data_IF_275332348268
#
_entry.id   IF_275332348268
#
_cell.length_a   1.000
_cell.length_b   1.000
_cell.length_c   1.000
_cell.angle_alpha   90.00
_cell.angle_beta   90.00
_cell.angle_gamma   90.00
#
_symmetry.space_group_name_H-M   'P 1'
#
loop_
_entity.id
_entity.type
_entity.pdbx_description
1 polymer ?
#
# COMPACT_ATOMS: atom_id res chain seq x y z
N UNK A 1 -4.23 4.43 29.37
CA UNK A 1 -4.81 5.51 28.44
C UNK A 1 -4.03 6.52 28.43
N UNK A 2 -2.69 7.00 28.01
CA UNK A 2 -2.06 8.02 28.55
C UNK A 2 -2.38 9.22 27.31
N UNK A 3 -1.94 10.12 28.34
CA UNK A 3 -3.10 11.64 28.27
C UNK A 3 -2.07 12.25 27.48
N UNK A 4 -1.02 11.74 27.19
CA UNK A 4 0.08 12.98 26.16
C UNK A 4 -0.44 12.00 24.54
N UNK A 5 -0.85 11.06 24.44
CA UNK A 5 -1.59 10.62 22.86
C UNK A 5 -2.92 11.50 22.43
N UNK A 6 -3.35 12.38 23.11
CA UNK A 6 -4.61 13.36 23.00
C UNK A 6 -4.01 14.57 22.21
N UNK A 7 -2.65 15.25 22.29
CA UNK A 7 -2.32 15.97 22.16
C UNK A 7 -2.25 16.77 20.97
N UNK A 8 -1.32 15.75 19.95
CA UNK A 8 -1.28 16.75 18.54
C UNK A 8 -2.36 15.99 17.69
N UNK A 9 -2.50 14.96 17.33
CA UNK A 9 -3.30 14.58 16.39
C UNK A 9 -4.85 14.95 16.71
N UNK A 10 -5.30 15.18 18.28
CA UNK A 10 -6.61 15.93 18.73
C UNK A 10 -6.59 17.34 18.28
N UNK A 11 -5.38 18.13 18.24
CA UNK A 11 -4.85 19.69 18.29
C UNK A 11 -5.27 19.92 16.97
N UNK A 12 -4.72 19.36 15.98
CA UNK A 12 -4.31 19.74 14.44
C UNK A 12 -5.35 19.39 13.47
N UNK A 13 -6.06 17.91 13.52
CA UNK A 13 -7.05 17.23 12.69
C UNK A 13 -8.15 16.48 13.93
N UNK A 14 -7.90 16.36 14.57
CA UNK A 14 -9.23 15.99 15.98
C UNK A 14 -9.54 14.59 15.91
N UNK A 15 -8.54 13.66 15.39
CA UNK A 15 -8.84 12.55 15.35
C UNK A 15 -7.90 11.63 16.79
N UNK A 16 -8.51 10.49 17.22
CA UNK A 16 -7.62 9.77 18.19
C UNK A 16 -6.82 8.89 17.42
N UNK A 17 -5.20 8.80 17.72
CA UNK A 17 -4.19 7.58 17.88
C UNK A 17 -4.75 6.16 17.10
N UNK A 18 -5.52 6.10 18.37
CA UNK A 18 -5.83 4.42 18.20
C UNK A 18 -6.53 4.09 16.80
N UNK A 19 -7.51 5.01 16.29
CA UNK A 19 -7.78 5.38 14.44
C UNK A 19 -7.14 4.99 13.54
N UNK A 20 -5.94 5.94 13.85
CA UNK A 20 -4.28 5.91 13.17
C UNK A 20 -3.97 4.29 12.99
N UNK A 21 -3.52 3.88 14.54
CA UNK A 21 -3.36 2.90 14.39
C UNK A 21 -4.29 1.70 13.91
N UNK A 22 -5.32 1.54 13.87
CA UNK A 22 -6.05 0.83 13.02
C UNK A 22 -5.87 0.63 11.93
N UNK A 23 -5.70 1.97 11.03
CA UNK A 23 -5.40 1.62 9.84
C UNK A 23 -4.26 1.47 9.32
N UNK A 24 -3.11 1.70 10.26
CA UNK A 24 -1.38 1.19 9.90
C UNK A 24 -1.74 -0.32 9.98
N UNK A 25 -2.66 -0.68 11.09
CA UNK A 25 -2.34 -2.56 10.98
C UNK A 25 -3.62 -3.02 9.39
N UNK A 26 -4.37 -2.40 9.49
CA UNK A 26 -5.17 -2.66 8.29
C UNK A 26 -4.47 -3.41 7.04
N UNK A 27 -3.78 -2.11 6.47
CA UNK A 27 -3.14 -2.24 4.93
C UNK A 27 -2.22 -3.96 5.48
N UNK A 28 -1.14 -3.94 6.10
CA UNK A 28 -0.38 -5.43 5.72
C UNK A 28 -1.33 -6.42 6.08
N UNK A 29 -2.55 -6.26 6.66
CA UNK A 29 -3.41 -7.45 7.40
C UNK A 29 -4.59 -7.63 5.88
N UNK A 30 -4.86 -6.92 5.04
CA UNK A 30 -5.15 -6.81 3.96
C UNK A 30 -4.15 -7.98 3.09
N UNK A 31 -2.92 -7.28 3.01
CA UNK A 31 -1.62 -8.06 2.16
C UNK A 31 -1.63 -9.30 2.67
N UNK A 32 -1.58 -9.67 3.49
CA UNK A 32 -1.43 -11.16 4.16
C UNK A 32 -2.46 -11.67 3.60
N UNK A 33 -3.89 -11.66 3.88
CA UNK A 33 -5.04 -12.27 3.37
C UNK A 33 -4.91 -12.47 1.99
N UNK A 34 -4.52 -11.45 1.14
CA UNK A 34 -4.51 -11.24 -0.22
C UNK A 34 -3.55 -12.36 -1.01
N UNK A 35 -2.48 -12.29 -0.28
CA UNK A 35 -1.11 -13.20 -0.75
C UNK A 35 -1.93 -14.45 -0.73
N UNK A 36 -2.80 -15.27 0.61
CA UNK A 36 -3.18 -16.41 0.46
C UNK A 36 -3.31 -16.96 -0.02
N UNK A 37 -4.40 -15.91 -0.96
CA UNK A 37 -5.21 -16.19 -2.04
C UNK A 37 -4.72 -16.06 -3.11
N UNK A 38 -3.89 -14.99 -3.60
CA UNK A 38 -3.13 -15.04 -5.28
C UNK A 38 -2.10 -16.10 -4.89
N UNK A 39 -1.09 -16.76 -4.60
CA UNK A 39 -0.57 -17.91 -4.39
C UNK A 39 -1.19 -19.15 -4.77
N UNK A 40 -1.75 -19.55 -4.58
CA UNK A 40 -2.49 -20.62 -5.03
C UNK A 40 -3.37 -20.48 -6.73
N UNK A 41 -4.06 -19.29 -6.80
CA UNK A 41 -4.70 -18.71 -7.84
C UNK A 41 -3.49 -18.15 -9.14
N UNK A 42 -2.15 -17.77 -8.80
CA UNK A 42 -1.60 -17.96 -9.59
C UNK A 42 -0.41 -19.22 -10.40
N UNK A 43 -0.47 -20.29 -9.19
CA UNK A 43 0.19 -21.55 -9.78
C UNK A 43 -0.96 -22.32 -10.60
N UNK A 44 -2.46 -21.95 -10.30
CA UNK A 44 -3.64 -22.67 -11.54
C UNK A 44 -3.06 -21.53 -12.93
N UNK A 45 -3.01 -20.56 -12.59
CA UNK A 45 -3.47 -19.74 -13.92
C UNK A 45 -1.95 -20.24 -15.03
N UNK A 46 -0.90 -20.40 -13.77
CA UNK A 46 0.34 -21.44 -14.50
C UNK A 46 0.40 -22.78 -14.75
N UNK A 47 -0.69 -23.29 -14.86
CA UNK A 47 -0.92 -24.70 -15.04
C UNK A 47 -1.83 -25.22 -16.04
N UNK A 48 -2.88 -23.86 -15.96
CA UNK A 48 -4.09 -23.85 -17.38
C UNK A 48 -3.55 -23.31 -18.62
N UNK A 49 -3.19 -21.97 -18.37
CA UNK A 49 -2.76 -21.20 -19.33
C UNK A 49 -1.19 -21.19 -19.81
N UNK A 50 -1.12 -20.56 -21.52
CA UNK A 50 0.32 -20.52 -21.94
C UNK A 50 0.78 -19.48 -21.03
N UNK A 51 2.06 -18.87 -20.69
CA UNK A 51 3.13 -18.09 -20.14
C UNK A 51 1.98 -16.64 -19.95
N UNK A 52 1.96 -16.14 -21.63
CA UNK A 52 1.49 -15.21 -22.15
C UNK A 52 -0.24 -14.82 -21.34
N UNK A 53 -0.55 -15.82 -21.47
CA UNK A 53 -2.06 -15.82 -20.97
C UNK A 53 -2.27 -15.97 -19.58
N UNK A 54 -1.36 -16.51 -19.45
CA UNK A 54 -1.05 -16.45 -16.84
C UNK A 54 -0.59 -15.34 -16.48
N UNK A 55 0.16 -14.63 -17.61
CA UNK A 55 0.37 -13.09 -16.90
C UNK A 55 -0.67 -12.31 -17.04
N UNK A 56 -1.30 -12.20 -18.46
CA UNK A 56 -2.70 -11.56 -18.21
C UNK A 56 -3.21 -11.49 -17.03
N UNK A 57 -4.00 -13.27 -16.88
CA UNK A 57 -4.69 -13.92 -15.87
C UNK A 57 -4.34 -13.35 -14.28
N UNK A 58 -3.27 -13.26 -13.90
CA UNK A 58 -2.47 -12.99 -13.00
C UNK A 58 -2.37 -11.48 -13.00
N UNK A 59 -2.38 -10.79 -13.38
CA UNK A 59 -2.35 -8.99 -13.57
C UNK A 59 -3.91 -8.92 -13.57
N UNK A 60 -4.42 -9.29 -13.88
CA UNK A 60 -6.09 -9.16 -13.39
C UNK A 60 -6.17 -9.16 -12.20
N UNK A 61 -5.86 -10.80 -11.77
CA UNK A 61 -6.18 -11.34 -10.46
C UNK A 61 -5.95 -10.02 -9.37
N UNK A 62 -4.35 -9.84 -9.76
CA UNK A 62 -3.65 -8.69 -8.97
C UNK A 62 -4.19 -7.41 -8.78
N UNK A 63 -4.90 -6.67 -9.58
CA UNK A 63 -6.13 -5.84 -9.80
C UNK A 63 -7.17 -5.94 -9.45
N UNK A 64 -7.86 -7.09 -9.69
CA UNK A 64 -9.02 -6.98 -8.85
C UNK A 64 -9.20 -7.10 -7.57
N UNK A 65 -8.28 -8.28 -7.10
CA UNK A 65 -7.93 -8.22 -4.92
C UNK A 65 -7.57 -7.65 -4.46
N UNK A 66 -6.90 -6.06 -5.01
CA UNK A 66 -6.03 -5.49 -4.10
C UNK A 66 -6.95 -4.39 -3.66
N UNK A 67 -8.02 -4.17 -4.65
CA UNK A 67 -9.37 -2.80 -3.91
C UNK A 67 -10.26 -3.89 -3.35
N UNK A 68 -10.26 -5.11 -3.56
CA UNK A 68 -11.44 -5.92 -2.50
C UNK A 68 -10.65 -5.98 -1.46
N UNK A 69 -9.88 -7.04 -0.97
CA UNK A 69 -8.93 -7.11 -0.22
C UNK A 69 -9.19 -5.84 0.84
N UNK A 70 -8.65 -4.57 0.68
CA UNK A 70 -8.36 -3.79 1.03
C UNK A 70 -9.58 -3.11 1.52
N UNK A 71 -10.69 -3.32 1.01
CA UNK A 71 -11.85 -2.08 1.54
C UNK A 71 -12.79 -2.98 2.27
N UNK A 72 -12.32 -4.47 1.82
CA UNK A 72 -12.74 -5.23 2.29
C UNK A 72 -12.23 -5.73 4.02
N UNK A 73 -10.69 -5.74 3.80
CA UNK A 73 -10.35 -5.73 5.31
C UNK A 73 -10.42 -4.29 6.42
N UNK A 74 -10.73 -2.70 5.75
CA UNK A 74 -11.15 -1.58 6.01
C UNK A 74 -12.50 -2.39 7.08
N UNK A 75 -13.49 -2.64 6.14
CA UNK A 75 -14.75 -2.54 7.11
C UNK A 75 -14.74 -3.94 7.95
N UNK A 76 -14.02 -4.82 7.67
CA UNK A 76 -13.90 -6.06 9.06
C UNK A 76 -13.38 -4.97 10.18
N UNK A 77 -12.27 -4.80 10.18
CA UNK A 77 -11.50 -3.82 11.04
C UNK A 77 -12.34 -2.93 11.91
N UNK A 78 -12.72 -2.35 10.74
CA UNK A 78 -13.88 -0.84 11.65
C UNK A 78 -15.50 -1.68 12.52
N UNK A 79 -15.90 -2.49 11.72
CA UNK A 79 -16.78 -3.16 12.05
C UNK A 79 -16.53 -3.93 13.52
N UNK A 80 -15.34 -5.16 13.41
CA UNK A 80 -15.44 -5.91 14.25
C UNK A 80 -14.10 -5.84 15.64
N UNK A 81 -13.18 -4.72 15.28
CA UNK A 81 -12.23 -4.72 15.97
C UNK A 81 -12.45 -3.16 16.43
N UNK A 82 -12.20 -2.46 15.52
CA UNK A 82 -12.43 -0.63 15.96
C UNK A 82 -13.57 -0.14 16.02
N UNK A 83 -14.25 -1.00 17.50
CA UNK A 83 -15.53 -0.59 17.50
C UNK A 83 -15.87 0.85 18.03
N UNK A 84 -15.03 1.64 18.30
CA UNK A 84 -14.86 2.89 19.01
C UNK A 84 -14.70 3.78 17.58
N UNK A 85 -14.49 3.82 16.66
CA UNK A 85 -13.88 4.26 15.46
C UNK A 85 -14.99 4.68 14.90
N UNK A 86 -16.25 5.56 15.15
CA UNK A 86 -17.40 6.05 14.25
C UNK A 86 -17.89 7.49 14.30
N UNK A 87 -17.08 8.63 14.67
CA UNK A 87 -16.87 9.72 14.17
C UNK A 87 -16.21 10.00 12.86
N UNK A 88 -16.65 10.92 12.04
CA UNK A 88 -16.15 11.05 10.44
C UNK A 88 -14.74 11.34 10.51
N UNK A 89 -14.12 11.70 11.78
CA UNK A 89 -12.60 11.87 12.16
C UNK A 89 -11.92 10.90 12.24
N UNK A 90 -12.20 9.59 12.82
CA UNK A 90 -11.91 8.65 12.85
C UNK A 90 -11.78 7.90 11.91
N UNK A 91 -12.32 8.04 10.47
CA UNK A 91 -12.03 7.53 9.89
C UNK A 91 -11.03 8.27 8.40
N UNK A 92 -11.27 9.43 8.71
CA UNK A 92 -9.84 10.72 8.85
C UNK A 92 -8.42 10.05 9.31
N UNK A 93 -8.54 9.79 10.60
CA UNK A 93 -7.26 9.10 11.26
C UNK A 93 -6.89 7.56 10.83
N UNK A 94 -8.15 6.74 10.28
CA UNK A 94 -7.79 5.76 10.10
C UNK A 94 -6.94 5.56 8.69
N UNK A 95 -8.13 6.72 7.58
CA UNK A 95 -6.93 6.36 6.65
C UNK A 95 -5.80 6.76 6.08
N UNK A 96 -5.52 8.38 6.77
CA UNK A 96 -4.15 8.74 7.25
C UNK A 96 -2.89 7.20 7.80
N UNK A 97 -3.64 6.44 8.56
CA UNK A 97 -2.92 4.97 9.13
C UNK A 97 -2.39 4.18 7.92
N UNK A 98 -3.81 3.92 7.31
CA UNK A 98 -3.97 2.77 6.03
C UNK A 98 -2.87 3.21 5.28
N UNK A 99 -2.86 4.62 4.23
CA UNK A 99 -2.62 5.14 3.11
C UNK A 99 -0.77 5.81 3.31
N UNK A 100 -0.78 6.05 4.51
CA UNK A 100 0.58 6.30 5.27
C UNK A 100 1.48 5.10 5.73
N UNK A 101 1.17 3.76 6.12
CA UNK A 101 2.07 2.74 6.32
C UNK A 101 2.16 2.48 4.69
N UNK A 102 0.98 1.94 3.77
CA UNK A 102 0.87 1.64 2.54
C UNK A 102 2.41 2.67 1.51
N UNK A 103 2.52 3.72 1.51
CA UNK A 103 3.25 4.53 1.20
C UNK A 103 4.57 4.58 1.46
N UNK A 104 4.75 3.95 2.91
CA UNK A 104 6.60 3.55 3.38
C UNK A 104 6.86 2.05 3.47
N UNK A 105 5.72 1.31 2.96
CA UNK A 105 5.82 -0.22 2.82
C UNK A 105 6.17 -0.34 1.23
N UNK A 106 5.28 0.51 0.03
CA UNK A 106 5.91 0.22 -1.27
C UNK A 106 6.83 1.16 -1.88
N UNK A 107 6.31 2.78 -1.64
CA UNK A 107 7.54 3.54 -2.13
C UNK A 107 9.17 4.06 -1.28
N UNK A 108 8.44 3.91 -0.17
CA UNK A 108 9.58 4.54 1.35
C UNK A 108 10.40 2.71 1.48
N UNK A 109 10.01 2.10 1.14
CA UNK A 109 11.07 0.88 0.97
C UNK A 109 12.11 0.91 -0.13
N UNK A 110 11.36 1.61 -1.53
CA UNK A 110 12.39 1.59 -2.65
C UNK A 110 13.12 2.48 -2.57
N UNK A 111 12.61 3.63 -2.19
CA UNK A 111 13.25 4.75 -2.05
C UNK A 111 14.50 4.48 -1.04
N UNK A 112 14.64 4.20 0.47
CA UNK A 112 15.66 3.37 1.38
C UNK A 112 16.52 2.41 0.36
N UNK A 113 16.24 1.51 -0.18
CA UNK A 113 17.05 0.54 -1.02
C UNK A 113 18.29 1.45 -2.11
N UNK A 114 17.24 2.38 -2.49
CA UNK A 114 18.06 3.36 -3.79
C UNK A 114 19.40 4.04 -2.77
N UNK A 115 18.40 4.81 -1.87
CA UNK A 115 19.86 5.56 -0.67
C UNK A 115 20.47 4.33 -0.68
N UNK A 116 20.53 3.24 -0.03
CA UNK A 116 21.78 2.24 0.66
C UNK A 116 22.26 1.89 -0.62
N UNK A 117 21.78 1.65 -2.09
CA UNK A 117 22.33 1.52 -3.08
C UNK A 117 23.20 1.97 -3.66
N UNK A 118 23.09 3.72 -3.89
CA UNK A 118 23.93 4.70 -3.72
C UNK A 118 25.00 4.89 -2.80
N UNK A 119 24.62 4.97 -1.86
CA UNK A 119 25.75 5.17 -0.35
C UNK A 119 26.87 3.89 -0.17
N UNK A 120 26.50 2.88 -0.75
CA UNK A 120 27.45 1.57 -0.68
C UNK A 120 27.60 1.21 -2.10
N UNK A 121 27.44 1.71 -3.24
CA UNK A 121 27.52 1.38 -4.70
C UNK A 121 28.91 0.33 -4.99
N UNK A 122 30.16 1.16 -4.56
CA UNK A 122 31.62 0.26 -4.55
C UNK A 122 31.60 -0.71 -4.12
N UNK A 123 30.56 -1.05 -3.07
CA UNK A 123 31.26 -2.44 -1.77
C UNK A 123 30.60 -3.43 -2.47
N UNK A 124 29.37 -2.91 -2.91
CA UNK A 124 28.01 -3.72 -3.51
C UNK A 124 28.69 -4.33 -5.12
N UNK A 125 29.67 -3.55 -5.77
CA UNK A 125 29.73 -4.03 -6.54
C UNK A 125 31.01 -5.13 -6.80
N UNK A 126 32.20 -4.61 -5.68
CA UNK A 126 33.21 -5.53 -5.82
C UNK A 126 32.64 -6.54 -4.98
N UNK A 127 31.70 -6.70 -4.21
CA UNK A 127 31.28 -8.06 -3.48
C UNK A 127 30.71 -8.97 -4.44
N UNK A 128 29.78 -8.32 -5.65
CA UNK A 128 29.39 -8.72 -7.04
C UNK A 128 30.54 -9.68 -8.30
N UNK A 129 31.14 -8.87 -8.33
CA UNK A 129 32.23 -9.04 -9.27
C UNK A 129 33.10 -10.41 -8.47
N UNK A 130 33.27 -10.36 -7.33
CA UNK A 130 34.13 -10.98 -6.67
C UNK A 130 33.55 -12.55 -6.51
N UNK A 131 32.31 -12.66 -6.91
CA UNK A 131 31.07 -13.97 -6.94
C UNK A 131 31.53 -14.13 -8.42
N UNK A 132 32.46 -13.80 -9.71
CA UNK A 132 32.35 -14.03 -11.04
C UNK A 132 31.13 -14.16 -11.84
N UNK A 133 29.78 -13.67 -11.51
CA UNK A 133 29.00 -13.50 -12.09
C UNK A 133 28.39 -12.70 -13.09
N UNK A 134 29.06 -12.35 -14.22
CA UNK A 134 28.86 -11.63 -14.92
C UNK A 134 27.32 -10.93 -15.00
N UNK A 135 26.28 -11.60 -14.97
CA UNK A 135 24.68 -10.91 -14.96
C UNK A 135 24.18 -10.25 -13.42
N UNK A 136 24.94 -10.70 -12.69
CA UNK A 136 24.59 -9.98 -11.42
C UNK A 136 25.38 -9.12 -11.47
N UNK A 137 26.45 -8.77 -11.72
CA UNK A 137 27.00 -7.21 -12.23
C UNK A 137 26.37 -6.40 -12.92
N UNK A 138 26.58 -7.00 -14.07
CA UNK A 138 25.67 -6.04 -14.77
C UNK A 138 24.16 -5.73 -14.32
N UNK A 139 23.30 -6.46 -13.42
CA UNK A 139 22.14 -6.16 -13.27
C UNK A 139 22.18 -5.14 -11.93
N UNK A 140 23.27 -5.29 -11.12
CA UNK A 140 23.69 -3.97 -10.53
C UNK A 140 24.23 -2.89 -11.00
N UNK A 141 24.49 -2.82 -12.22
CA UNK A 141 25.21 -1.20 -12.80
C UNK A 141 23.81 -1.01 -13.52
N UNK A 142 22.58 -1.68 -14.00
CA UNK A 142 21.78 -1.22 -14.87
C UNK A 142 20.79 -0.25 -13.10
N UNK A 143 20.63 -0.94 -12.14
CA UNK A 143 20.01 -0.83 -11.01
C UNK A 143 20.63 0.79 -10.67
N UNK A 144 22.12 0.73 -10.33
CA UNK A 144 22.95 1.93 -10.09
C UNK A 144 22.54 2.93 -11.47
N UNK A 145 22.66 2.96 -12.55
CA UNK A 145 22.29 3.93 -13.56
C UNK A 145 20.64 4.26 -13.55
N UNK A 146 19.62 3.42 -12.71
CA UNK A 146 18.68 3.70 -13.10
C UNK A 146 18.35 4.95 -11.96
N UNK A 147 18.88 4.83 -10.61
CA UNK A 147 18.93 5.75 -10.04
C UNK A 147 19.54 7.23 -9.91
N UNK A 148 20.63 6.81 -10.71
CA UNK A 148 21.53 8.36 -11.04
C UNK A 148 20.28 9.00 -12.12
N UNK A 149 19.55 7.85 -13.00
CA UNK A 149 18.70 8.73 -13.87
C UNK A 149 17.36 9.32 -13.26
N UNK A 150 17.07 9.07 -11.81
CA UNK A 150 15.92 10.27 -11.30
C UNK A 150 15.74 11.06 -11.14
N UNK A 151 15.49 12.07 -11.68
CA UNK A 151 15.39 13.86 -11.96
C UNK A 151 14.84 14.07 -10.43
N UNK A 152 14.99 15.40 -10.11
CA UNK A 152 13.82 15.87 -8.97
C UNK A 152 12.44 15.90 -10.02
N UNK A 153 11.88 15.93 -11.34
CA UNK A 153 11.03 16.13 -11.43
C UNK A 153 9.93 14.84 -11.33
N UNK A 154 10.83 13.48 -11.43
CA UNK A 154 10.26 11.95 -11.17
C UNK A 154 9.85 12.42 -9.77
N UNK A 155 11.38 12.58 -8.95
CA UNK A 155 11.18 12.47 -7.68
C UNK A 155 9.76 13.25 -6.70
N UNK A 156 9.51 14.04 -7.42
CA UNK A 156 8.41 15.23 -7.17
C UNK A 156 6.99 14.68 -7.55
N UNK A 157 7.14 14.08 -8.90
CA UNK A 157 5.58 13.17 -9.22
C UNK A 157 5.62 12.18 -8.72
N UNK A 158 6.61 11.17 -8.24
CA UNK A 158 6.19 10.20 -7.60
C UNK A 158 5.89 10.73 -5.18
N UNK A 159 6.41 12.19 -5.23
CA UNK A 159 5.59 12.52 -3.98
C UNK A 159 4.19 13.08 -4.26
N UNK A 160 3.61 13.47 -5.23
CA UNK A 160 2.38 13.96 -5.58
C UNK A 160 1.57 12.85 -5.84
N UNK A 161 1.97 11.91 -6.17
CA UNK A 161 1.21 10.83 -6.59
C UNK A 161 0.86 9.91 -4.94
N UNK A 162 2.04 9.99 -4.46
CA UNK A 162 1.46 9.46 -2.99
C UNK A 162 0.79 10.23 -2.36
N UNK A 163 1.05 11.99 -2.35
CA UNK A 163 0.03 12.68 -1.57
C UNK A 163 -1.69 12.32 -1.70
N UNK A 164 -1.70 12.38 -3.32
CA UNK A 164 -2.98 12.04 -3.54
C UNK A 164 -3.39 10.56 -3.32
N UNK A 165 -2.61 9.02 -3.62
CA UNK A 165 -2.96 8.01 -3.22
C UNK A 165 -3.43 8.28 -1.51
N UNK A 166 -2.68 8.81 -0.40
CA UNK A 166 -3.44 9.01 0.77
C UNK A 166 -4.22 9.79 1.21
N UNK A 167 -4.83 10.58 0.26
CA UNK A 167 -6.19 11.49 0.34
C UNK A 167 -7.00 11.03 -0.44
N UNK A 168 -6.92 9.72 -1.23
CA UNK A 168 -7.84 9.14 -1.66
C UNK A 168 -8.35 7.99 -0.61
N UNK A 169 -7.00 6.80 0.22
CA UNK A 169 -6.98 6.20 1.34
C UNK A 169 -8.02 7.00 2.33
N UNK A 170 -7.72 8.20 2.72
CA UNK A 170 -9.18 9.04 3.75
C UNK A 170 -10.02 8.93 3.32
N UNK A 171 -10.42 9.12 1.82
CA UNK A 171 -11.91 9.03 1.35
C UNK A 171 -12.05 7.95 1.25
N UNK A 172 -12.04 6.91 1.15
CA UNK A 172 -12.78 5.20 1.27
C UNK A 172 -12.65 4.78 2.36
N UNK A 173 -11.51 5.41 3.36
CA UNK A 173 -12.11 5.21 4.66
C UNK A 173 -13.59 5.90 5.97
N UNK A 174 -13.58 7.05 5.07
CA UNK A 174 -14.79 7.43 5.73
C UNK A 174 -15.82 7.30 5.05
N UNK A 175 -15.94 6.70 3.72
CA UNK A 175 -16.90 6.18 2.68
C UNK A 175 -17.45 4.74 3.60
N UNK A 176 -16.00 4.11 3.76
CA UNK A 176 -16.41 2.17 4.66
C UNK A 176 -17.10 2.56 6.27
N UNK A 177 -16.43 3.79 6.64
CA UNK A 177 -16.87 3.95 7.75
C UNK A 177 -18.70 4.54 7.69
N UNK A 178 -18.78 5.05 6.96
CA UNK A 178 -20.30 4.95 6.99
C UNK A 178 -21.23 4.28 5.96
N UNK A 179 -20.27 3.04 6.13
CA UNK A 179 -21.31 2.13 5.12
C UNK A 179 -21.96 1.19 7.07
N UNK A 180 -20.50 0.90 7.50
CA UNK A 180 -20.50 0.12 8.96
C UNK A 180 -22.02 0.65 9.22
N UNK A 181 -21.72 2.23 9.62
CA UNK A 181 -22.84 2.63 10.62
C UNK A 181 -24.06 2.64 9.94
N UNK A 182 -24.02 2.98 8.69
CA UNK A 182 -25.53 3.31 8.35
C UNK A 182 -25.77 1.15 7.84
N UNK A 183 -25.46 0.54 8.29
CA UNK A 183 -25.50 -0.79 7.41
C UNK A 183 -25.17 -0.75 6.12
N UNK A 184 -25.15 0.12 5.64
CA UNK A 184 -25.36 -0.22 4.18
C UNK A 184 -24.03 -0.36 3.02
N UNK A 185 -24.05 -1.69 2.59
CA UNK A 185 -23.27 -2.59 1.86
C UNK A 185 -22.90 -2.00 0.70
N UNK A 186 -23.80 -1.26 -0.02
CA UNK A 186 -23.65 -0.24 -1.54
C UNK A 186 -22.65 0.44 -1.19
N UNK A 187 -22.65 1.42 -0.15
CA UNK A 187 -21.86 2.41 0.48
C UNK A 187 -20.16 1.40 0.46
N UNK A 188 -19.88 0.38 0.57
CA UNK A 188 -18.78 -0.72 0.79
C UNK A 188 -18.55 -0.65 -0.75
N UNK A 189 -19.68 -1.22 -1.15
CA UNK A 189 -19.07 -1.73 -2.69
C UNK A 189 -18.51 -0.34 -3.92
N UNK A 190 -19.29 0.59 -3.33
CA UNK A 190 -18.71 1.92 -3.88
C UNK A 190 -17.53 2.26 -3.59
N UNK A 191 -16.63 2.05 -2.68
CA UNK A 191 -15.30 2.21 -1.93
C UNK A 191 -14.05 1.24 -3.03
N UNK A 192 -14.52 -0.18 -2.87
CA UNK A 192 -14.14 -0.98 -3.81
C UNK A 192 -14.24 -0.57 -5.33
N UNK A 193 -15.35 -0.22 -5.77
CA UNK A 193 -15.44 0.01 -7.51
C UNK A 193 -14.70 0.99 -7.33
N UNK A 194 -14.37 2.46 -6.98
CA UNK A 194 -13.77 3.71 -6.65
C UNK A 194 -12.50 3.06 -7.09
N UNK A 195 -11.75 2.36 -5.79
CA UNK A 195 -10.87 2.00 -5.66
C UNK A 195 -9.82 1.03 -7.04
N UNK A 196 -10.60 0.21 -7.12
CA UNK A 196 -10.60 -0.79 -8.45
C UNK A 196 -10.12 0.30 -9.97
N UNK A 197 -11.18 1.47 -9.98
CA UNK A 197 -11.26 2.39 -10.60
C UNK A 197 -10.06 3.30 -10.92
N UNK A 198 -8.86 3.55 -9.83
CA UNK A 198 -8.05 4.15 -9.84
C UNK A 198 -6.54 3.39 -9.99
N UNK A 199 -6.78 2.50 -9.87
CA UNK A 199 -5.76 1.56 -10.14
C UNK A 199 -5.04 1.49 -11.55
N UNK A 200 -6.65 2.23 -12.59
CA UNK A 200 -6.09 2.03 -14.30
C UNK A 200 -5.52 3.32 -14.55
N UNK A 201 -5.23 4.43 -13.80
CA UNK A 201 -4.90 5.50 -14.25
C UNK A 201 -3.32 5.82 -13.28
#
# INVERSE_FOLDING_TARGET
MCIRDRFLGKKLLGYPWSALGWGVLAFPLSQVFRFLLIYPVNMLWGAIFDAHAALIATTLTLIATSGLFEETTRWVVMRFWAKRTRAWRDGVGFGLGHGGIEALLTIGSVSFNNIVLLLAADQILKAVESQQNPEATEAVNQQIDAVHSITAALAGMSLYERILAITLHVAMSVLVLRAVREHRWVLWLAAVAIHLSLIHI
#
